data_IF_643293361103
#
_entry.id   IF_643293361103
#
_cell.length_a   1.000
_cell.length_b   1.000
_cell.length_c   1.000
_cell.angle_alpha   90.00
_cell.angle_beta   90.00
_cell.angle_gamma   90.00
#
_symmetry.space_group_name_H-M   'P 1'
#
loop_
_entity.id
_entity.type
_entity.pdbx_description
1 polymer ?
#
# COMPACT_ATOMS: atom_id res chain seq x y z
N UNK A 1 -9.77 -12.89 -6.16
CA UNK A 1 -8.70 -12.26 -5.54
C UNK A 1 -8.53 -11.34 -6.59
N UNK A 2 -8.47 -10.09 -6.90
CA UNK A 2 -7.73 -9.15 -7.83
C UNK A 2 -6.11 -9.67 -7.90
N UNK A 3 -5.95 -9.02 -7.11
CA UNK A 3 -4.21 -9.08 -6.41
C UNK A 3 -3.22 -9.98 -7.22
N UNK A 4 -3.78 -11.05 -7.37
CA UNK A 4 -3.08 -12.36 -7.41
C UNK A 4 -3.34 -12.61 -9.12
N UNK A 5 -4.55 -12.11 -9.13
CA UNK A 5 -4.86 -12.96 -10.70
C UNK A 5 -4.39 -11.44 -11.78
N UNK A 6 -4.01 -10.36 -11.08
CA UNK A 6 -3.28 -8.85 -11.78
C UNK A 6 -2.01 -9.24 -11.47
N UNK A 7 -1.34 -9.86 -10.96
CA UNK A 7 0.10 -10.41 -10.55
C UNK A 7 0.45 -11.21 -11.89
N UNK A 8 -0.58 -12.33 -12.26
CA UNK A 8 -0.50 -13.58 -12.87
C UNK A 8 0.10 -12.66 -14.30
N UNK A 9 -1.44 -11.95 -14.97
CA UNK A 9 -1.26 -11.13 -15.94
C UNK A 9 0.07 -10.70 -16.33
N UNK A 10 0.56 -9.66 -15.15
CA UNK A 10 1.47 -8.78 -15.46
C UNK A 10 3.07 -9.30 -15.52
N UNK A 11 2.93 -10.82 -14.76
CA UNK A 11 4.00 -11.45 -14.89
C UNK A 11 4.19 -12.34 -16.25
N UNK A 12 3.09 -12.34 -16.69
CA UNK A 12 2.61 -13.26 -18.47
C UNK A 12 3.59 -12.65 -19.48
N UNK A 13 2.83 -10.35 -19.21
CA UNK A 13 3.36 -9.82 -19.75
C UNK A 13 4.82 -9.31 -19.88
N UNK A 14 5.53 -9.52 -18.96
CA UNK A 14 6.83 -9.83 -18.29
C UNK A 14 7.76 -11.06 -18.76
N UNK A 15 7.34 -11.66 -19.77
CA UNK A 15 7.98 -12.69 -20.47
C UNK A 15 8.60 -13.85 -18.71
N UNK A 16 7.00 -13.62 -18.37
CA UNK A 16 7.46 -14.98 -17.42
C UNK A 16 7.77 -15.12 -16.11
N UNK A 17 8.25 -13.50 -15.80
CA UNK A 17 9.33 -12.64 -14.87
C UNK A 17 8.85 -11.82 -13.75
N UNK A 18 8.85 -12.51 -12.38
CA UNK A 18 8.84 -11.54 -11.31
C UNK A 18 9.84 -9.97 -11.19
N UNK A 19 9.41 -8.81 -11.67
CA UNK A 19 10.47 -7.78 -11.01
C UNK A 19 9.50 -6.96 -9.96
N UNK A 20 10.17 -5.41 -10.59
CA UNK A 20 9.68 -4.87 -9.54
C UNK A 20 8.41 -4.07 -10.06
N UNK A 21 8.59 -3.77 -11.31
CA UNK A 21 7.48 -3.56 -12.25
C UNK A 21 6.20 -4.96 -12.48
N UNK A 22 6.18 -5.66 -12.18
CA UNK A 22 5.22 -6.53 -12.24
C UNK A 22 4.28 -6.57 -10.99
N UNK A 23 5.06 -6.27 -9.63
CA UNK A 23 4.20 -6.45 -8.21
C UNK A 23 3.71 -4.30 -8.37
N UNK A 24 4.38 -3.59 -9.13
CA UNK A 24 4.08 -2.34 -8.77
C UNK A 24 2.36 -2.39 -9.97
N UNK A 25 2.18 -2.72 -11.00
CA UNK A 25 1.65 -2.40 -12.13
C UNK A 25 -0.02 -3.87 -11.76
N UNK A 26 0.59 -4.54 -11.00
CA UNK A 26 -0.53 -5.76 -10.30
C UNK A 26 -1.59 -4.99 -9.08
N UNK A 27 -0.37 -4.59 -8.02
CA UNK A 27 -0.95 -3.53 -7.02
C UNK A 27 -1.82 -2.34 -7.78
N UNK A 28 -1.04 -1.13 -8.56
CA UNK A 28 -2.19 -0.11 -9.61
C UNK A 28 -3.24 -0.65 -9.83
N UNK A 29 -3.27 -1.83 -10.79
CA UNK A 29 -4.49 -2.46 -11.72
C UNK A 29 -5.52 -3.13 -10.45
N UNK A 30 -4.84 -3.47 -9.31
CA UNK A 30 -6.20 -3.73 -8.56
C UNK A 30 -6.65 -2.84 -7.86
N UNK A 31 -5.74 -1.48 -7.85
CA UNK A 31 -6.84 -0.27 -7.05
C UNK A 31 -7.35 0.39 -8.28
N UNK A 32 -7.43 -0.11 -9.67
CA UNK A 32 -7.98 0.75 -10.10
C UNK A 32 -9.25 0.50 -10.28
N UNK A 33 -9.13 -0.98 -10.46
CA UNK A 33 -10.16 -1.94 -10.67
C UNK A 33 -10.95 -1.52 -9.27
N UNK A 34 -10.59 -1.41 -8.00
CA UNK A 34 -11.48 -1.22 -6.73
C UNK A 34 -12.07 0.06 -7.51
N UNK A 35 -11.38 1.75 -7.44
CA UNK A 35 -11.74 2.85 -7.86
C UNK A 35 -12.71 2.58 -8.61
N UNK A 36 -12.84 1.94 -9.61
CA UNK A 36 -14.01 1.79 -10.72
C UNK A 36 -15.24 1.47 -10.24
N UNK A 37 -15.06 -0.07 -9.44
CA UNK A 37 -16.28 -0.32 -8.78
C UNK A 37 -16.75 0.66 -8.09
N UNK A 38 -16.06 1.29 -7.01
CA UNK A 38 -16.89 2.30 -6.14
C UNK A 38 -17.55 3.22 -7.22
N UNK A 39 -16.61 4.04 -8.40
CA UNK A 39 -17.85 5.08 -9.12
C UNK A 39 -19.01 4.62 -9.40
N UNK A 40 -18.52 3.13 -10.23
CA UNK A 40 -20.05 2.63 -10.59
C UNK A 40 -21.38 2.18 -9.03
N UNK A 41 -20.73 2.37 -8.27
CA UNK A 41 -21.73 1.37 -7.27
C UNK A 41 -21.95 2.35 -6.01
N UNK A 42 -21.08 3.66 -5.81
CA UNK A 42 -21.69 4.70 -4.63
C UNK A 42 -22.88 5.08 -4.50
N UNK A 43 -23.70 5.01 -5.53
CA UNK A 43 -25.09 5.57 -5.51
C UNK A 43 -26.27 4.39 -4.75
N UNK A 44 -25.50 3.00 -5.12
CA UNK A 44 -26.33 1.79 -4.60
C UNK A 44 -25.46 1.60 -3.20
N UNK A 45 -25.04 1.63 -3.31
CA UNK A 45 -23.94 1.19 -1.77
C UNK A 45 -22.94 2.15 -1.40
N UNK A 46 -23.85 3.27 -1.01
CA UNK A 46 -22.54 4.51 -0.02
C UNK A 46 -21.44 3.95 0.78
N UNK A 47 -21.86 3.41 1.55
CA UNK A 47 -20.60 2.67 2.26
C UNK A 47 -19.45 1.75 1.57
N UNK A 48 -19.33 2.32 0.22
CA UNK A 48 -18.05 1.35 -0.38
C UNK A 48 -17.57 2.49 -0.62
N UNK A 49 -17.40 3.79 -0.72
CA UNK A 49 -16.83 5.30 -0.80
C UNK A 49 -16.08 5.53 0.50
N UNK A 50 -16.59 4.45 1.55
CA UNK A 50 -15.21 4.50 2.86
C UNK A 50 -15.08 3.30 3.51
N UNK A 51 -14.75 2.30 2.63
CA UNK A 51 -14.12 0.76 2.86
C UNK A 51 -12.57 1.18 1.65
N UNK A 52 -11.62 1.00 2.46
CA UNK A 52 -10.61 1.01 2.19
C UNK A 52 -9.80 -0.39 3.02
N UNK A 53 -8.26 -0.86 2.80
CA UNK A 53 -7.40 -1.27 3.42
C UNK A 53 -5.98 -1.28 2.81
N UNK A 54 -5.04 -1.22 3.87
CA UNK A 54 -3.91 -1.61 3.33
C UNK A 54 -3.20 -2.44 2.89
N UNK A 55 -2.35 -2.22 1.67
CA UNK A 55 -1.95 -3.85 1.07
C UNK A 55 -0.64 -3.51 1.18
N UNK A 56 -0.44 -5.01 1.81
CA UNK A 56 1.03 -5.43 2.10
C UNK A 56 1.22 -6.58 1.29
N UNK A 57 1.96 -6.72 0.51
CA UNK A 57 2.44 -8.17 -1.02
C UNK A 57 4.03 -8.36 -0.43
N UNK A 58 4.19 -9.64 -0.53
CA UNK A 58 5.41 -10.27 -0.86
C UNK A 58 5.47 -11.35 -1.62
N UNK A 59 6.53 -11.22 -2.68
CA UNK A 59 6.51 -12.10 -3.44
C UNK A 59 8.22 -12.57 -3.61
N UNK A 60 8.48 -14.35 -3.50
CA UNK A 60 9.86 -14.76 -3.15
C UNK A 60 9.71 -15.52 -4.40
N UNK A 61 10.82 -14.60 -5.78
CA UNK A 61 11.22 -15.45 -6.93
C UNK A 61 12.42 -15.69 -7.26
N UNK A 62 12.81 -16.64 -7.77
CA UNK A 62 13.95 -17.04 -8.42
C UNK A 62 15.17 -16.59 -7.26
N UNK A 63 14.94 -16.90 -5.60
CA UNK A 63 16.01 -16.47 -4.66
C UNK A 63 15.88 -14.71 -4.11
N UNK A 64 14.82 -13.77 -4.97
CA UNK A 64 14.92 -12.44 -4.82
C UNK A 64 13.05 -12.24 -4.06
N UNK A 65 13.50 -11.48 -2.91
CA UNK A 65 12.64 -11.30 -2.15
C UNK A 65 11.65 -9.60 -2.56
N UNK A 66 10.61 -9.87 -3.51
CA UNK A 66 10.02 -8.69 -3.73
C UNK A 66 9.07 -8.18 -2.78
N UNK A 67 9.18 -7.12 -2.33
CA UNK A 67 7.81 -6.26 -1.17
C UNK A 67 7.10 -5.23 -1.71
N UNK A 68 5.69 -4.99 -1.83
CA UNK A 68 4.86 -4.03 -2.32
C UNK A 68 4.26 -3.75 -1.20
N UNK A 69 4.40 -2.17 -0.91
CA UNK A 69 3.44 -1.91 0.79
C UNK A 69 2.88 -0.99 0.27
N UNK A 70 1.15 -0.49 0.34
CA UNK A 70 0.48 0.47 0.25
C UNK A 70 -0.20 0.55 1.60
N UNK A 71 0.40 1.93 2.53
CA UNK A 71 -0.45 1.81 3.74
C UNK A 71 0.54 1.78 4.79
N UNK A 72 0.17 1.23 5.65
CA UNK A 72 0.76 1.54 7.72
C UNK A 72 0.67 -0.09 7.97
N UNK A 73 0.85 -0.98 6.90
CA UNK A 73 1.72 -2.09 7.52
C UNK A 73 3.08 -2.42 6.94
N UNK A 74 3.54 -3.51 7.61
CA UNK A 74 4.98 -3.34 7.71
C UNK A 74 5.36 -5.22 7.78
N UNK A 75 6.35 -4.86 6.60
CA UNK A 75 7.30 -6.00 6.76
C UNK A 75 8.72 -6.36 7.21
N UNK A 76 9.11 -7.35 8.06
CA UNK A 76 9.95 -7.21 8.60
C UNK A 76 10.56 -8.40 8.55
N UNK A 77 11.79 -8.89 8.27
CA UNK A 77 13.05 -10.32 7.85
C UNK A 77 13.90 -10.24 8.79
N UNK A 78 13.38 -11.14 9.59
CA UNK A 78 14.27 -11.70 10.53
C UNK A 78 15.60 -12.75 10.24
N UNK A 79 16.59 -12.90 10.45
CA UNK A 79 17.82 -13.32 10.38
C UNK A 79 18.37 -14.07 11.92
N UNK A 80 19.02 -15.29 11.40
CA UNK A 80 19.55 -15.57 12.57
C UNK A 80 21.45 -16.31 12.52
N UNK A 81 22.36 -15.38 12.78
CA UNK A 81 23.89 -15.41 12.55
C UNK A 81 24.21 -15.94 13.80
N UNK A 82 25.21 -16.74 14.13
CA UNK A 82 25.94 -17.32 15.35
C UNK A 82 25.19 -17.03 16.73
N UNK A 83 24.00 -17.75 16.31
CA UNK A 83 22.62 -17.71 17.75
C UNK A 83 22.29 -16.33 18.30
N UNK A 84 22.52 -15.35 17.27
CA UNK A 84 21.82 -13.52 17.65
C UNK A 84 20.77 -13.64 16.44
N UNK A 85 19.79 -13.08 17.12
CA UNK A 85 18.61 -12.66 16.43
C UNK A 85 18.52 -11.24 15.80
N UNK A 86 18.42 -11.11 14.24
CA UNK A 86 18.30 -10.03 13.71
C UNK A 86 17.25 -9.46 12.92
N UNK A 87 16.66 -8.63 13.04
CA UNK A 87 15.13 -8.33 12.49
C UNK A 87 15.52 -6.85 12.18
N UNK A 88 15.14 -7.00 10.60
CA UNK A 88 15.45 -5.67 9.41
C UNK A 88 14.05 -5.41 8.99
N UNK A 89 13.46 -4.23 9.32
CA UNK A 89 12.23 -3.86 8.51
C UNK A 89 12.65 -3.71 7.18
N UNK A 90 11.66 -4.25 6.10
CA UNK A 90 12.08 -4.02 4.31
C UNK A 90 10.97 -3.18 3.69
N UNK A 91 9.93 -2.64 4.83
CA UNK A 91 8.60 -1.82 3.63
C UNK A 91 8.71 0.22 4.85
N UNK A 92 8.95 0.92 4.27
CA UNK A 92 8.46 2.22 5.42
C UNK A 92 6.87 2.41 4.93
N UNK A 93 6.87 2.80 6.66
CA UNK A 93 5.51 3.11 7.06
C UNK A 93 4.58 3.87 6.10
N UNK A 94 3.18 4.06 5.86
CA UNK A 94 3.04 5.18 5.07
C UNK A 94 1.95 5.89 5.70
N UNK A 95 1.94 6.21 6.87
CA UNK A 95 1.49 7.15 7.49
C UNK A 95 1.92 8.75 7.71
N UNK A 96 0.66 9.56 8.72
CA UNK A 96 0.85 10.63 8.88
C UNK A 96 1.96 11.03 9.86
N UNK A 97 2.73 9.80 10.95
CA UNK A 97 3.75 10.08 11.69
C UNK A 97 4.95 10.33 11.26
N UNK A 98 5.11 10.41 9.35
CA UNK A 98 5.72 10.51 8.49
C UNK A 98 5.98 12.04 8.03
N UNK A 99 6.58 13.03 8.49
CA UNK A 99 6.75 14.31 8.09
C UNK A 99 6.79 14.54 6.73
N UNK A 100 7.21 14.01 6.02
CA UNK A 100 6.96 14.28 4.34
C UNK A 100 5.77 14.19 3.52
N UNK A 101 4.73 13.10 4.53
CA UNK A 101 3.55 12.60 4.07
C UNK A 101 2.46 13.96 5.02
N UNK A 102 3.09 13.99 6.04
CA UNK A 102 1.93 15.68 6.55
C UNK A 102 2.33 16.62 5.57
N UNK A 103 3.95 16.93 5.43
CA UNK A 103 3.86 18.26 4.44
C UNK A 103 2.97 17.88 2.91
N UNK A 104 3.25 16.98 2.09
CA UNK A 104 2.39 16.77 1.13
C UNK A 104 0.91 16.72 1.05
N UNK A 105 0.23 16.08 2.38
CA UNK A 105 -1.43 16.70 2.48
C UNK A 105 -1.54 17.89 2.76
N UNK A 106 -1.01 18.56 3.58
CA UNK A 106 -0.71 20.22 3.50
C UNK A 106 -0.85 20.82 2.32
N UNK A 107 0.24 20.28 1.64
CA UNK A 107 0.01 20.98 0.19
C UNK A 107 -0.41 20.65 -0.93
N UNK A 108 -1.39 19.96 -0.76
CA UNK A 108 -2.41 19.02 -2.04
C UNK A 108 -3.91 19.68 -1.63
N UNK A 109 -4.37 20.48 -0.02
CA UNK A 109 -4.85 20.66 0.56
C UNK A 109 -5.13 22.19 0.96
N UNK A 110 -4.59 23.20 0.13
CA UNK A 110 -4.26 24.63 0.70
C UNK A 110 -5.30 25.02 1.52
N UNK A 111 -6.68 24.87 1.11
CA UNK A 111 -7.89 25.34 1.83
C UNK A 111 -8.62 24.47 3.23
N UNK A 112 -7.76 23.52 3.08
CA UNK A 112 -8.12 22.75 4.67
C UNK A 112 -6.91 22.64 5.64
N UNK A 113 -6.65 23.96 6.53
CA UNK A 113 -5.42 23.75 7.68
C UNK A 113 -5.56 22.53 8.64
N UNK A 114 -6.80 21.64 8.84
CA UNK A 114 -7.20 20.85 9.69
C UNK A 114 -6.84 19.56 8.71
N UNK A 115 -6.48 19.33 7.65
CA UNK A 115 -6.42 17.92 6.74
C UNK A 115 -5.53 16.72 7.63
N UNK A 116 -4.49 17.36 8.34
CA UNK A 116 -3.69 16.66 9.50
C UNK A 116 -3.93 17.22 10.67
N UNK A 117 -4.39 16.44 11.58
CA UNK A 117 -4.57 16.58 13.02
C UNK A 117 -3.36 15.72 14.10
N UNK A 118 -3.21 16.30 15.09
CA UNK A 118 -2.86 15.66 16.16
C UNK A 118 -3.42 15.21 17.54
N UNK A 119 -4.30 13.97 17.52
CA UNK A 119 -5.22 13.64 18.23
C UNK A 119 -4.58 12.47 18.93
N UNK A 120 -4.06 12.27 20.00
CA UNK A 120 -3.15 11.19 20.28
C UNK A 120 -2.78 9.85 19.32
N UNK A 121 -2.17 10.83 18.46
CA UNK A 121 -1.03 10.30 17.47
C UNK A 121 -1.41 11.18 16.21
N UNK A 122 -0.87 11.17 15.20
CA UNK A 122 -0.63 11.69 13.45
C UNK A 122 -2.07 11.22 13.00
N UNK A 123 -2.75 12.39 12.48
CA UNK A 123 -3.77 10.97 11.38
C UNK A 123 -4.60 12.12 10.23
N UNK A 124 -5.05 11.54 8.96
CA UNK A 124 -6.07 12.50 8.07
C UNK A 124 -7.73 12.78 8.94
N UNK A 125 -7.72 13.83 8.35
CA UNK A 125 -9.01 14.11 8.92
C UNK A 125 -10.30 13.58 8.09
N UNK A 126 -11.49 12.91 8.64
CA UNK A 126 -11.98 12.29 8.06
C UNK A 126 -11.89 10.26 8.62
N UNK A 127 -9.97 10.31 8.18
CA UNK A 127 -10.01 8.52 8.66
C UNK A 127 -9.60 8.57 10.13
N UNK A 128 -10.05 7.16 10.16
CA UNK A 128 -10.00 6.59 12.08
C UNK A 128 -10.86 7.87 12.74
#
# INVERSE_FOLDING_TARGET
>A
NNLFNNLLKFAHENDDTIAEVTLRDAVADTERGFLDYVKNNIGQIPTIGKAGSCCLAGVLWKGVLYVANLGDSRAVIGSVVDKRVSAVQLTRDHNCNDEAIRQELISLHPDDPTIVMEKNGWRVKGII
#
